data_IF_369775497775
#
_entry.id   IF_369775497775
#
_cell.length_a   1.000
_cell.length_b   1.000
_cell.length_c   1.000
_cell.angle_alpha   90.00
_cell.angle_beta   90.00
_cell.angle_gamma   90.00
#
_symmetry.space_group_name_H-M   'P 1'
#
loop_
_entity.id
_entity.type
_entity.pdbx_description
1 polymer ?
#
# COMPACT_ATOMS: atom_id res chain seq x y z
N UNK A 1 -7.78 2.81 -11.69
CA UNK A 1 -6.27 3.31 -11.18
C UNK A 1 -4.86 2.47 -12.36
N UNK A 2 -4.57 2.92 -12.89
CA UNK A 2 -3.12 2.73 -13.82
C UNK A 2 -2.00 2.76 -13.15
N UNK A 3 -0.77 1.84 -13.50
CA UNK A 3 0.40 2.27 -13.16
C UNK A 3 1.23 1.45 -13.30
N UNK A 4 2.54 1.80 -13.63
CA UNK A 4 3.61 0.67 -13.64
C UNK A 4 5.09 1.13 -12.17
N UNK A 5 5.34 0.36 -11.86
CA UNK A 5 6.78 0.53 -11.17
C UNK A 5 7.36 -0.77 -10.49
N UNK A 6 8.72 -0.32 -10.52
CA UNK A 6 9.65 -1.62 -10.23
C UNK A 6 9.33 -2.67 -8.77
N UNK A 7 9.09 -4.05 -9.10
CA UNK A 7 8.73 -4.93 -8.09
C UNK A 7 9.39 -4.89 -6.79
N UNK A 8 10.22 -4.48 -6.68
CA UNK A 8 10.96 -5.02 -5.42
C UNK A 8 10.95 -3.28 -4.50
N UNK A 9 10.40 -2.34 -5.34
CA UNK A 9 9.84 -1.20 -4.86
C UNK A 9 8.33 -1.12 -4.48
N UNK A 10 7.66 -1.29 -5.19
CA UNK A 10 6.44 -2.21 -4.82
C UNK A 10 6.26 -2.66 -3.77
N UNK A 11 6.93 -3.86 -3.41
CA UNK A 11 6.88 -4.92 -2.50
C UNK A 11 7.23 -4.75 -1.30
N UNK A 12 8.40 -3.86 -1.27
CA UNK A 12 8.79 -2.94 -0.17
C UNK A 12 7.68 -2.42 1.00
N UNK A 13 7.41 -1.36 -0.52
CA UNK A 13 6.16 -0.14 -0.21
C UNK A 13 4.98 -0.67 0.88
N UNK A 14 4.42 -1.95 0.20
CA UNK A 14 3.32 -3.14 0.52
C UNK A 14 3.76 -3.46 1.89
N UNK A 15 4.22 -4.26 1.95
CA UNK A 15 4.93 -4.81 3.18
C UNK A 15 4.98 -3.72 4.25
N UNK A 16 5.74 -2.63 3.90
CA UNK A 16 6.07 -1.85 5.26
C UNK A 16 4.79 -1.30 5.85
N UNK A 17 3.62 -0.88 4.27
CA UNK A 17 2.26 0.04 4.91
C UNK A 17 1.94 -1.53 5.34
N UNK A 18 1.93 -2.41 5.13
CA UNK A 18 0.93 -3.45 5.56
C UNK A 18 1.91 -4.40 7.27
N UNK A 19 2.47 -3.80 7.66
CA UNK A 19 2.80 -3.67 8.86
C UNK A 19 1.29 -3.16 9.79
N UNK A 20 1.01 -2.41 9.62
CA UNK A 20 0.26 -1.67 10.49
C UNK A 20 -1.52 -2.37 10.54
N UNK A 21 -1.54 -3.18 9.40
CA UNK A 21 -2.54 -3.97 9.01
C UNK A 21 -2.88 -4.87 9.52
N UNK A 22 -3.85 -4.86 10.77
CA UNK A 22 -4.71 -5.71 11.69
C UNK A 22 -5.15 -7.22 10.70
N UNK A 23 -4.57 -8.28 10.98
CA UNK A 23 -5.08 -9.51 10.52
C UNK A 23 -5.66 -10.49 11.67
N UNK A 24 -6.40 -9.35 12.81
CA UNK A 24 -7.04 -10.27 14.12
C UNK A 24 -8.15 -9.38 14.61
N UNK A 25 -9.25 -9.85 14.54
CA UNK A 25 -9.89 -9.05 15.13
C UNK A 25 -10.74 -7.65 14.66
N UNK A 26 -10.14 -7.20 13.76
CA UNK A 26 -10.96 -5.83 13.28
C UNK A 26 -12.21 -5.83 13.02
N UNK A 27 -13.11 -4.95 13.89
CA UNK A 27 -14.77 -4.53 13.52
C UNK A 27 -14.73 -4.56 12.19
N UNK A 28 -13.95 -3.67 11.38
CA UNK A 28 -14.23 -2.87 10.15
C UNK A 28 -13.36 -4.30 8.84
N UNK A 29 -13.96 -5.13 8.38
CA UNK A 29 -13.24 -5.57 7.24
C UNK A 29 -12.24 -5.07 6.28
N UNK A 30 -12.02 -4.01 5.89
CA UNK A 30 -11.88 -3.32 4.99
C UNK A 30 -10.08 -2.71 5.73
N UNK A 31 -9.96 -2.71 6.96
CA UNK A 31 -8.97 -2.65 6.98
C UNK A 31 -7.92 -4.00 7.57
N UNK A 32 -8.75 -4.82 7.19
CA UNK A 32 -7.27 -6.31 6.54
C UNK A 32 -6.64 -6.22 5.08
N UNK A 33 -7.12 -4.73 4.54
CA UNK A 33 -6.84 -4.22 3.19
C UNK A 33 -5.50 -3.16 3.29
N UNK A 34 -4.88 -3.12 2.42
CA UNK A 34 -4.38 -1.61 2.15
C UNK A 34 -4.90 -0.75 1.37
N UNK A 35 -4.81 0.75 1.60
CA UNK A 35 -5.92 1.91 0.83
C UNK A 35 -4.62 2.13 0.08
N UNK A 36 -4.71 2.47 -1.14
CA UNK A 36 -3.91 2.87 -2.63
C UNK A 36 -4.37 3.68 -3.17
N UNK A 37 -3.66 5.24 -2.73
CA UNK A 37 -4.29 6.33 -3.75
C UNK A 37 -2.81 6.13 -4.67
N UNK A 38 -3.32 6.79 -5.95
CA UNK A 38 -2.70 7.34 -7.16
C UNK A 38 -3.18 8.22 -7.70
N UNK A 39 -1.95 9.38 -7.00
CA UNK A 39 -2.39 11.20 -7.74
C UNK A 39 -1.01 11.33 -8.48
N UNK A 40 -1.42 11.46 -10.05
CA UNK A 40 -0.49 11.65 -11.22
C UNK A 40 0.89 10.25 -11.01
N UNK A 41 2.32 10.63 -10.95
CA UNK A 41 3.28 9.66 -10.23
C UNK A 41 3.06 8.90 -9.02
N UNK A 42 2.52 9.82 -7.86
CA UNK A 42 2.48 9.55 -6.87
C UNK A 42 1.35 8.38 -6.30
N UNK A 43 2.27 7.58 -6.00
CA UNK A 43 1.14 5.97 -5.31
C UNK A 43 1.47 6.16 -3.87
N UNK A 44 0.15 6.83 -2.89
CA UNK A 44 0.41 6.22 -1.53
C UNK A 44 -0.33 5.09 -1.40
N UNK A 45 0.66 4.41 -0.53
CA UNK A 45 0.09 3.14 0.61
C UNK A 45 -0.40 3.33 1.87
N UNK A 46 -1.49 2.95 2.19
CA UNK A 46 -1.83 3.00 3.35
C UNK A 46 -2.13 1.80 4.35
N UNK A 47 -1.95 1.44 5.70
CA UNK A 47 -2.31 0.31 6.49
C UNK A 47 -2.87 1.14 7.86
N UNK A 48 -3.42 0.23 8.46
CA UNK A 48 -3.75 0.92 9.68
C UNK A 48 -4.94 -0.21 10.64
N UNK A 49 -5.07 0.02 11.48
CA UNK A 49 -5.80 -1.12 12.38
C UNK A 49 -5.84 -0.05 13.53
N UNK A 50 -6.50 1.38 13.22
CA UNK A 50 -6.98 2.28 14.00
C UNK A 50 -6.26 3.18 15.09
N UNK A 51 -5.43 2.13 15.72
CA UNK A 51 -3.93 2.63 16.35
C UNK A 51 -2.86 3.51 16.22
N UNK A 52 -2.31 2.64 15.06
CA UNK A 52 -1.39 2.47 14.46
C UNK A 52 -1.48 2.73 12.61
N UNK A 53 -1.17 3.66 12.05
CA UNK A 53 -1.37 4.09 11.05
C UNK A 53 0.42 4.40 10.16
N UNK A 54 0.31 3.25 9.01
CA UNK A 54 1.92 3.77 8.44
C UNK A 54 1.52 4.19 6.56
N UNK A 55 1.73 4.96 6.62
CA UNK A 55 1.52 5.33 5.17
C UNK A 55 2.97 5.53 4.29
N UNK A 56 2.87 5.10 3.26
CA UNK A 56 4.38 4.69 2.25
C UNK A 56 4.08 6.09 0.86
N UNK A 57 5.31 6.77 0.61
CA UNK A 57 4.81 7.23 -1.21
C UNK A 57 5.69 6.44 -1.59
N UNK A 58 5.54 6.24 -2.87
CA UNK A 58 6.48 5.97 -3.59
C UNK A 58 6.38 6.80 -5.01
N UNK A 59 7.19 6.80 -5.59
CA UNK A 59 6.99 7.45 -6.88
C UNK A 59 6.80 6.12 -8.72
N UNK A 60 6.08 6.41 -9.42
CA UNK A 60 5.62 5.37 -10.08
C UNK A 60 5.39 6.04 -11.56
N UNK A 61 5.30 5.64 -12.61
CA UNK A 61 4.87 6.06 -13.60
C UNK A 61 3.29 5.17 -13.77
N UNK A 62 2.46 6.67 -13.30
CA UNK A 62 0.95 6.72 -13.03
C UNK A 62 0.63 6.64 -14.47
N UNK A 63 -0.60 6.72 -15.01
CA UNK A 63 -1.25 6.35 -16.46
C UNK A 63 -2.92 6.99 -15.82
N UNK A 64 -3.70 6.35 -15.28
CA UNK A 64 -4.87 6.16 -14.34
C UNK A 64 -5.02 6.43 -12.91
N UNK A 65 -5.17 8.07 -12.22
CA UNK A 65 -5.62 8.21 -10.91
C UNK A 65 -6.19 7.33 -10.47
N UNK A 66 -6.65 7.15 -9.21
CA UNK A 66 -8.21 6.84 -8.39
C UNK A 66 -7.34 6.61 -6.78
N UNK A 67 -8.31 5.49 -6.42
CA UNK A 67 -7.90 5.05 -4.99
C UNK A 67 -8.98 3.65 -4.63
N UNK A 68 -8.00 2.78 -4.66
CA UNK A 68 -8.77 1.18 -4.06
C UNK A 68 -7.86 0.76 -2.68
N UNK A 69 -8.61 -0.32 -2.30
CA UNK A 69 -8.28 -1.19 -0.98
C UNK A 69 -8.27 -2.48 -1.73
N UNK A 70 -7.17 -3.07 -1.19
CA UNK A 70 -6.23 -4.15 -1.74
C UNK A 70 -6.05 -5.34 -0.89
N UNK A 71 -6.38 -6.05 -0.55
CA UNK A 71 -6.04 -7.38 0.42
C UNK A 71 -5.12 -7.37 0.56
N UNK A 72 -4.60 -7.22 1.51
CA UNK A 72 -2.99 -6.46 2.22
C UNK A 72 -1.71 -7.78 2.09
N UNK A 73 -2.29 -8.89 2.74
CA UNK A 73 -1.41 -10.09 2.69
C UNK A 73 -1.18 -10.69 1.31
N UNK A 74 -2.55 -10.45 0.66
CA UNK A 74 -2.27 -11.64 -1.03
C UNK A 74 -1.81 -10.48 -1.88
N UNK A 75 -1.99 -8.86 -1.80
CA UNK A 75 -1.36 -8.38 -2.54
C UNK A 75 0.72 -8.58 -2.08
N UNK A 76 0.69 -8.37 -1.15
CA UNK A 76 2.27 -8.68 -0.50
C UNK A 76 2.39 -9.97 -1.36
N UNK A 77 1.96 -11.58 -0.97
CA UNK A 77 2.51 -12.19 -1.58
C UNK A 77 2.13 -12.60 -2.98
N UNK A 78 1.46 -12.08 -3.67
CA UNK A 78 1.25 -11.80 -5.54
C UNK A 78 2.80 -11.55 -6.11
N UNK A 79 2.85 -9.95 -5.20
CA UNK A 79 3.94 -8.88 -5.69
C UNK A 79 5.18 -9.65 -5.52
N UNK A 80 5.37 -10.76 -4.59
CA UNK A 80 6.42 -11.09 -3.91
C UNK A 80 7.12 -13.10 -4.97
N UNK A 81 5.42 -13.01 -5.59
CA UNK A 81 5.68 -14.01 -6.26
C UNK A 81 6.07 -14.01 -8.15
N UNK A 82 5.74 -12.49 -8.28
CA UNK A 82 6.40 -11.86 -9.94
C UNK A 82 7.62 -12.26 -9.80
N UNK A 83 8.16 -12.11 -11.23
CA UNK A 83 9.59 -12.37 -11.54
C UNK A 83 9.69 -10.53 -11.63
N UNK A 84 11.33 -10.28 -11.05
CA UNK A 84 11.85 -9.27 -10.87
C UNK A 84 11.71 -7.85 -12.02
N UNK A 85 11.83 -7.21 -11.81
CA UNK A 85 11.54 -5.70 -13.10
C UNK A 85 10.22 -5.16 -12.43
N UNK A 86 9.73 -4.86 -13.91
CA UNK A 86 8.81 -4.01 -14.18
C UNK A 86 7.61 -4.74 -13.63
N UNK A 87 6.39 -3.93 -12.97
CA UNK A 87 5.26 -4.30 -12.12
C UNK A 87 4.13 -3.37 -13.19
N UNK A 88 3.12 -3.82 -13.82
CA UNK A 88 2.12 -2.82 -13.81
C UNK A 88 0.59 -3.21 -13.21
N UNK A 89 -0.27 -2.41 -12.34
CA UNK A 89 -1.29 -2.31 -11.69
C UNK A 89 -2.44 -1.55 -12.45
N UNK A 90 -3.13 -2.60 -12.89
CA UNK A 90 -4.67 -1.79 -13.76
C UNK A 90 -5.62 -2.64 -12.63
N UNK A 91 -6.83 -1.70 -12.66
CA UNK A 91 -7.87 -1.92 -12.14
C UNK A 91 -9.15 -1.66 -12.89
N UNK A 92 -9.86 -2.44 -13.15
CA UNK A 92 -11.27 -2.44 -13.59
C UNK A 92 -12.43 -3.09 -13.02
N UNK A 93 -13.26 -1.91 -12.57
CA UNK A 93 -14.26 -2.07 -11.62
C UNK A 93 -13.63 -2.33 -10.17
N UNK A 94 -14.39 -3.76 -9.72
CA UNK A 94 -14.10 -4.48 -8.49
C UNK A 94 -12.49 -5.10 -8.60
N UNK A 95 -11.32 -5.16 -9.89
CA UNK A 95 -10.46 -6.22 -9.71
C UNK A 95 -9.39 -5.31 -10.20
N UNK A 96 -8.08 -5.92 -9.36
CA UNK A 96 -6.78 -5.17 -10.31
C UNK A 96 -6.22 -6.73 -10.48
N UNK A 97 -5.55 -5.95 -12.28
CA UNK A 97 -4.72 -6.83 -12.28
C UNK A 97 -3.14 -6.66 -12.34
N UNK A 98 -2.69 -7.59 -12.09
CA UNK A 98 -1.19 -7.80 -12.11
C UNK A 98 -0.45 -8.30 -12.43
N UNK A 99 0.23 -7.32 -13.52
CA UNK A 99 1.19 -8.17 -14.55
C UNK A 99 2.47 -7.49 -14.28
N UNK A 100 3.66 -8.94 -14.62
CA UNK A 100 4.93 -8.62 -14.78
C UNK A 100 5.29 -9.25 -15.63
N UNK A 101 5.85 -8.98 -16.94
CA UNK A 101 6.29 -9.94 -17.76
C UNK A 101 5.21 -10.75 -18.72
N UNK A 102 5.46 -12.60 -18.15
CA UNK A 102 4.72 -13.07 -18.96
C UNK A 102 3.51 -13.89 -17.28
N UNK A 103 3.95 -13.16 -16.36
CA UNK A 103 2.93 -13.42 -15.44
C UNK A 103 1.87 -12.25 -15.32
N UNK A 104 0.76 -12.89 -14.73
CA UNK A 104 -0.74 -12.24 -14.74
C UNK A 104 -1.16 -12.66 -13.76
N UNK A 105 -1.91 -12.16 -12.77
CA UNK A 105 -2.93 -12.05 -11.47
C UNK A 105 -4.12 -11.58 -11.72
N UNK A 106 -5.46 -11.45 -10.97
CA UNK A 106 -6.60 -11.12 -10.64
C UNK A 106 -6.41 -10.96 -9.65
N UNK A 107 -6.90 -10.01 -8.74
CA UNK A 107 -7.20 -9.83 -7.33
C UNK A 107 -8.18 -8.78 -7.29
N UNK A 108 -9.55 -9.59 -6.41
CA UNK A 108 -10.56 -8.45 -5.84
C UNK A 108 -9.80 -7.76 -5.07
N UNK A 109 -10.59 -6.23 -5.23
CA UNK A 109 -10.40 -5.49 -4.45
C UNK A 109 -11.71 -5.34 -3.64
N UNK A 110 -11.28 -4.86 -2.42
CA UNK A 110 -12.09 -4.60 -1.33
C UNK A 110 -12.89 -3.37 -1.50
N UNK A 111 -13.96 -2.75 -1.11
CA UNK A 111 -14.96 -1.36 -0.77
C UNK A 111 -13.99 -0.34 -0.19
N UNK A 112 -13.03 0.62 -1.13
CA UNK A 112 -12.60 1.66 -0.24
C UNK A 112 -13.61 2.15 0.32
N UNK A 113 -15.19 2.37 0.42
CA UNK A 113 -16.03 3.51 0.90
C UNK A 113 -15.97 3.65 2.27
N UNK A 114 -15.40 2.73 2.80
CA UNK A 114 -15.09 2.26 4.35
C UNK A 114 -14.13 2.16 5.01
N UNK A 115 -13.12 2.63 4.19
CA UNK A 115 -11.71 2.84 4.45
C UNK A 115 -11.56 4.30 5.25
N UNK A 116 -11.33 4.22 6.90
CA UNK A 116 -11.31 5.15 7.54
C UNK A 116 -10.95 6.64 7.38
N UNK A 117 -11.36 7.47 7.15
CA UNK A 117 -9.94 9.07 7.19
C UNK A 117 -9.10 9.22 8.17
N UNK A 118 -8.34 8.94 8.20
CA UNK A 118 -6.98 9.56 9.10
C UNK A 118 -6.01 11.03 8.97
N UNK A 119 -6.30 11.71 10.34
CA UNK A 119 -6.07 13.33 10.29
C UNK A 119 -4.71 12.98 10.41
N UNK A 120 -3.97 14.27 9.87
CA UNK A 120 -2.54 14.29 10.06
C UNK A 120 -2.34 14.80 11.35
N UNK A 121 -1.27 14.11 12.07
CA UNK A 121 -1.17 14.50 13.82
C UNK A 121 -0.66 16.28 13.63
N UNK A 122 -1.05 17.23 14.77
CA UNK A 122 -0.83 18.82 14.88
C UNK A 122 -0.50 18.50 15.83
N UNK A 123 1.01 19.58 15.99
CA UNK A 123 1.52 20.07 16.92
C UNK A 123 3.19 20.31 16.95
N UNK A 124 4.22 20.26 17.08
CA UNK A 124 5.43 21.22 17.49
C UNK A 124 6.28 19.53 17.16
N UNK A 125 6.82 20.06 15.77
CA UNK A 125 7.83 19.42 15.20
C UNK A 125 9.13 19.56 15.64
N UNK A 126 9.53 17.79 15.90
CA UNK A 126 11.47 18.10 16.45
C UNK A 126 11.92 16.92 15.27
N UNK A 127 12.64 17.05 14.81
CA UNK A 127 13.63 16.29 14.03
C UNK A 127 14.71 15.99 14.43
N UNK A 128 14.98 14.85 14.75
CA UNK A 128 16.01 13.51 14.96
C UNK A 128 16.80 12.79 13.79
N UNK A 129 17.81 12.73 14.27
CA UNK A 129 18.76 11.80 13.77
C UNK A 129 18.08 10.15 13.84
N UNK A 130 17.90 9.63 12.64
CA UNK A 130 16.81 8.20 12.61
C UNK A 130 18.11 6.97 13.71
N UNK A 131 19.64 7.02 13.10
CA UNK A 131 20.13 6.05 13.80
C UNK A 131 20.02 6.50 15.03
N UNK A 132 20.57 7.41 15.73
CA UNK A 132 20.37 8.12 17.18
C UNK A 132 18.91 7.34 17.71
N UNK A 133 17.92 7.74 17.19
CA UNK A 133 16.58 7.33 17.63
C UNK A 133 16.51 6.49 18.47
N UNK A 134 16.63 5.37 17.14
CA UNK A 134 16.92 4.32 16.99
C UNK A 134 17.85 3.76 17.99
N UNK A 135 18.83 3.50 18.13
CA UNK A 135 19.78 3.35 18.80
C UNK A 135 19.28 3.24 20.94
N UNK A 136 18.48 4.67 20.78
CA UNK A 136 17.98 5.40 22.21
C UNK A 136 16.76 4.43 22.79
N UNK A 137 15.93 3.82 21.50
CA UNK A 137 14.74 2.96 22.10
C UNK A 137 15.01 1.43 21.89
N UNK A 138 16.10 1.14 21.53
CA UNK A 138 16.43 0.01 21.95
C UNK A 138 17.10 -0.36 23.55
#
# INVERSE_FOLDING_TARGET
>A
MKFRCERDVLLDGLATAGRAVSSRGASLPVLSGLLLTLEGNNLRLTGSDLDLTISVDLMVSGEVDGTIVMPAKLAVDIVKALPPGAVTIDTEGEEAKISSGRSDFALNLIPAEEFPHFTTPAGEVVTIDAAAFTDGIR
#
